data_IF_103333635841
#
_entry.id   IF_103333635841
#
_cell.length_a   1.000
_cell.length_b   1.000
_cell.length_c   1.000
_cell.angle_alpha   90.00
_cell.angle_beta   90.00
_cell.angle_gamma   90.00
#
_symmetry.space_group_name_H-M   'P 1'
#
loop_
_entity.id
_entity.type
_entity.pdbx_description
1 polymer ?
#
# COMPACT_ATOMS: atom_id res chain seq x y z
N UNK A 1 28.16 -9.44 3.50
CA UNK A 1 27.70 -9.88 4.99
C UNK A 1 25.88 -9.87 4.96
N UNK A 2 25.70 -10.99 5.40
CA UNK A 2 24.15 -11.13 5.34
C UNK A 2 23.95 -10.57 6.90
N UNK A 3 22.91 -9.68 6.83
CA UNK A 3 22.05 -9.25 8.37
C UNK A 3 21.11 -10.39 8.55
N UNK A 4 22.14 -10.90 9.72
CA UNK A 4 20.92 -12.08 10.17
C UNK A 4 20.06 -11.09 10.98
N UNK A 5 18.71 -11.49 10.37
CA UNK A 5 17.43 -10.72 11.11
C UNK A 5 17.71 -11.20 12.54
N UNK A 6 18.04 -10.71 13.66
CA UNK A 6 17.86 -10.54 14.62
C UNK A 6 16.55 -10.42 15.19
N UNK A 7 15.32 -10.50 14.45
CA UNK A 7 14.03 -9.80 15.06
C UNK A 7 12.80 -10.72 14.07
N UNK A 8 11.75 -11.45 15.11
CA UNK A 8 11.03 -12.08 14.37
C UNK A 8 9.55 -11.35 14.32
N UNK A 9 8.54 -12.18 13.50
CA UNK A 9 7.32 -11.57 12.86
C UNK A 9 6.59 -10.64 14.58
N UNK A 10 6.82 -11.21 15.46
CA UNK A 10 5.93 -10.40 16.80
C UNK A 10 6.89 -8.92 16.94
N UNK A 11 8.16 -8.65 16.97
CA UNK A 11 9.16 -7.80 16.78
C UNK A 11 8.77 -6.86 15.93
N UNK A 12 8.42 -7.27 14.40
CA UNK A 12 7.60 -6.54 13.37
C UNK A 12 6.44 -5.79 13.58
N UNK A 13 5.62 -6.69 14.34
CA UNK A 13 4.50 -6.10 14.72
C UNK A 13 4.33 -4.95 15.74
N UNK A 14 5.42 -5.53 16.55
CA UNK A 14 5.23 -4.33 17.38
C UNK A 14 6.00 -3.25 17.15
N UNK A 15 6.67 -3.27 16.06
CA UNK A 15 7.67 -2.01 15.73
C UNK A 15 6.35 -1.19 15.28
N UNK A 16 5.19 -1.95 13.84
CA UNK A 16 4.61 -1.56 12.70
C UNK A 16 3.64 -0.91 13.91
N UNK A 17 3.32 -1.05 15.04
CA UNK A 17 2.24 -0.31 15.90
C UNK A 17 2.58 1.53 16.23
N UNK A 18 3.94 1.26 16.40
CA UNK A 18 4.74 2.78 16.86
C UNK A 18 4.71 3.32 15.55
N UNK A 19 3.70 3.51 14.31
CA UNK A 19 3.88 4.06 13.15
C UNK A 19 2.37 5.04 13.10
N UNK A 20 2.09 4.75 14.36
CA UNK A 20 0.12 5.52 14.17
C UNK A 20 -0.55 5.11 13.09
N UNK A 21 -0.18 4.11 12.39
CA UNK A 21 -0.28 3.93 10.86
C UNK A 21 -2.06 2.95 10.59
N UNK A 22 -2.25 2.44 11.90
CA UNK A 22 -3.14 1.22 11.84
C UNK A 22 -4.42 2.36 11.52
N UNK A 23 -5.43 2.23 10.63
CA UNK A 23 -6.97 2.15 10.24
C UNK A 23 -6.72 3.22 9.91
N UNK A 24 -5.46 4.21 9.57
CA UNK A 24 -5.72 5.65 8.80
C UNK A 24 -5.25 5.31 7.15
N UNK A 25 -5.76 6.33 6.43
CA UNK A 25 -5.56 6.85 5.29
C UNK A 25 -4.52 7.32 4.86
N UNK A 26 -3.20 7.19 4.31
CA UNK A 26 -2.49 7.94 4.14
C UNK A 26 -2.55 8.69 2.57
N UNK A 27 -3.04 10.01 3.13
CA UNK A 27 -3.42 10.76 1.58
C UNK A 27 -2.39 11.61 1.29
N UNK A 28 -1.35 12.54 2.34
CA UNK A 28 -1.00 13.54 2.38
C UNK A 28 0.56 12.98 3.43
N UNK A 29 1.55 13.13 2.44
CA UNK A 29 3.19 13.27 3.53
C UNK A 29 2.91 14.03 5.00
N UNK A 30 2.24 15.18 4.64
CA UNK A 30 2.49 15.86 5.60
C UNK A 30 1.05 15.58 6.95
N UNK A 31 0.64 14.62 6.82
CA UNK A 31 -0.51 14.31 7.77
C UNK A 31 0.68 13.25 8.84
N UNK A 32 2.04 12.76 8.27
CA UNK A 32 2.91 12.15 9.00
C UNK A 32 3.76 12.86 10.33
N UNK A 33 3.76 12.76 11.36
CA UNK A 33 4.70 13.39 12.14
C UNK A 33 6.00 12.87 12.33
N UNK A 34 7.11 13.81 12.59
CA UNK A 34 8.55 13.30 12.36
C UNK A 34 8.30 12.02 13.39
N UNK A 35 7.76 11.86 14.59
CA UNK A 35 8.10 10.79 14.73
C UNK A 35 7.37 9.02 14.26
N UNK A 36 6.16 9.40 13.18
CA UNK A 36 5.75 8.07 13.19
C UNK A 36 6.70 8.32 11.76
N UNK A 37 6.70 9.48 11.09
CA UNK A 37 7.48 8.77 9.71
C UNK A 37 9.28 8.20 10.19
N UNK A 38 9.85 8.70 11.69
CA UNK A 38 11.14 8.20 11.71
C UNK A 38 10.88 6.06 12.26
N UNK A 39 9.48 6.13 12.75
CA UNK A 39 8.99 4.69 13.06
C UNK A 39 8.50 4.01 12.05
N UNK A 40 8.20 4.43 10.92
CA UNK A 40 8.09 4.28 9.58
C UNK A 40 9.40 3.67 8.46
N UNK A 41 10.44 4.34 9.21
CA UNK A 41 11.93 4.02 8.27
C UNK A 41 12.54 2.67 9.20
N UNK A 42 12.29 2.72 10.55
CA UNK A 42 12.33 1.80 11.29
C UNK A 42 12.24 0.29 11.18
N UNK A 43 10.74 0.64 10.76
CA UNK A 43 10.04 -0.58 10.51
C UNK A 43 10.43 -1.08 8.80
N UNK A 44 11.26 -0.08 7.76
CA UNK A 44 11.52 -0.67 7.15
C UNK A 44 13.10 -1.06 7.07
N UNK A 45 13.49 -0.76 7.92
CA UNK A 45 15.05 -1.33 8.34
C UNK A 45 14.85 -2.85 8.69
N UNK A 46 13.75 -3.25 9.83
CA UNK A 46 13.46 -4.04 10.28
C UNK A 46 12.90 -5.30 9.12
N UNK A 47 12.24 -4.76 7.94
CA UNK A 47 11.85 -5.57 6.72
C UNK A 47 13.00 -5.72 5.84
N UNK A 48 13.71 -5.34 5.75
CA UNK A 48 15.01 -5.58 4.90
C UNK A 48 15.64 -7.04 4.84
N UNK A 49 16.05 -7.38 6.04
CA UNK A 49 16.67 -8.48 5.80
C UNK A 49 15.80 -10.06 5.22
N UNK A 50 14.42 -9.69 5.24
CA UNK A 50 13.52 -10.39 4.14
C UNK A 50 12.79 -9.90 3.36
N UNK A 51 13.56 -9.39 2.49
CA UNK A 51 12.93 -9.17 1.23
C UNK A 51 13.04 -10.03 0.17
N UNK A 52 13.84 -11.10 0.04
CA UNK A 52 14.03 -11.97 -0.80
C UNK A 52 13.33 -13.58 -0.13
N UNK A 53 13.24 -13.52 0.86
CA UNK A 53 12.66 -15.05 1.50
C UNK A 53 11.27 -14.79 1.95
N UNK A 54 10.73 -13.13 2.02
CA UNK A 54 9.52 -12.94 2.43
C UNK A 54 9.01 -13.44 3.83
N UNK A 55 7.74 -12.53 4.19
CA UNK A 55 6.91 -13.04 5.24
C UNK A 55 5.48 -13.55 5.46
N UNK A 56 5.01 -13.94 6.43
CA UNK A 56 3.46 -14.28 5.95
C UNK A 56 2.56 -13.85 7.05
N UNK A 57 3.03 -12.49 7.16
CA UNK A 57 2.44 -11.18 8.16
C UNK A 57 0.95 -10.43 7.38
N UNK A 58 0.95 -10.68 6.46
CA UNK A 58 -0.17 -10.36 5.59
C UNK A 58 -0.90 -11.52 4.82
N UNK A 59 -0.96 -12.55 5.02
CA UNK A 59 -2.22 -14.05 4.79
C UNK A 59 -3.33 -13.05 4.73
N UNK A 60 -3.59 -13.51 3.94
CA UNK A 60 -5.33 -13.25 3.46
C UNK A 60 -5.88 -11.72 2.84
N UNK A 61 -5.16 -11.06 2.74
CA UNK A 61 -5.05 -9.51 2.60
C UNK A 61 -5.00 -9.51 1.23
N UNK A 62 -5.64 -8.86 0.95
CA UNK A 62 -5.81 -8.22 -0.71
C UNK A 62 -4.85 -6.49 -1.01
N UNK A 63 -4.35 -6.76 -1.63
CA UNK A 63 -4.18 -5.01 -2.28
C UNK A 63 -4.65 -4.81 -3.40
N UNK A 64 -5.32 -3.78 -3.78
CA UNK A 64 -5.67 -3.43 -5.10
C UNK A 64 -4.86 -2.14 -5.45
N UNK A 65 -4.41 -1.95 -6.57
CA UNK A 65 -3.73 -1.05 -7.02
C UNK A 65 -4.25 -0.50 -8.49
N UNK A 66 -4.96 0.65 -8.10
CA UNK A 66 -5.82 1.37 -9.08
C UNK A 66 -4.74 2.57 -9.78
N UNK A 67 -4.59 2.51 -11.01
CA UNK A 67 -3.49 3.66 -11.47
C UNK A 67 -4.12 3.96 -12.68
N UNK A 68 -4.51 5.28 -12.52
CA UNK A 68 -5.20 6.28 -13.62
C UNK A 68 -3.92 6.51 -14.23
N UNK A 69 -2.71 6.89 -13.62
CA UNK A 69 -1.56 7.06 -14.93
C UNK A 69 -0.20 6.35 -14.48
N UNK A 70 0.34 5.88 -15.33
CA UNK A 70 0.80 4.95 -15.48
C UNK A 70 2.40 5.14 -14.50
N UNK A 71 2.62 3.77 -13.98
CA UNK A 71 3.72 4.05 -12.94
C UNK A 71 4.26 2.60 -12.79
N UNK A 72 5.42 2.38 -13.24
CA UNK A 72 5.68 1.04 -13.59
C UNK A 72 6.35 1.03 -12.22
N UNK A 73 6.85 1.23 -11.64
CA UNK A 73 8.00 0.91 -10.62
C UNK A 73 7.11 1.00 -9.52
N UNK A 74 5.99 2.21 -9.12
CA UNK A 74 5.27 2.75 -8.06
C UNK A 74 4.58 1.22 -8.03
N UNK A 75 4.15 0.93 -9.39
CA UNK A 75 2.94 0.02 -9.14
C UNK A 75 3.61 -1.35 -8.65
N UNK A 76 4.89 -2.07 -9.54
CA UNK A 76 5.52 -2.84 -8.89
C UNK A 76 6.08 -3.08 -7.68
N UNK A 77 6.86 -2.07 -7.21
CA UNK A 77 6.81 -1.52 -5.67
C UNK A 77 5.81 -2.21 -4.55
N UNK A 78 4.79 -1.66 -4.70
CA UNK A 78 3.73 -2.60 -3.37
C UNK A 78 3.07 -3.41 -4.07
N UNK A 79 3.08 -3.97 -5.26
CA UNK A 79 2.51 -5.63 -5.52
C UNK A 79 3.67 -5.96 -4.89
N UNK A 80 5.09 -6.28 -5.44
CA UNK A 80 6.07 -7.18 -4.84
C UNK A 80 6.11 -7.08 -2.95
N UNK A 81 5.75 -5.96 -2.51
CA UNK A 81 5.35 -5.79 -1.18
C UNK A 81 4.61 -6.51 -0.75
N UNK A 82 3.39 -6.77 -1.37
CA UNK A 82 1.98 -7.31 -0.85
C UNK A 82 2.71 -8.95 -0.89
N UNK A 83 2.92 -9.49 -2.03
CA UNK A 83 3.66 -10.92 -2.23
C UNK A 83 4.60 -10.88 -1.06
N UNK A 84 5.41 -10.31 -1.07
CA UNK A 84 6.75 -10.71 -0.19
C UNK A 84 6.01 -11.11 1.53
N UNK A 85 5.09 -10.12 1.92
CA UNK A 85 4.27 -10.45 2.88
C UNK A 85 3.13 -11.17 3.40
N UNK A 86 2.95 -11.84 2.18
CA UNK A 86 1.79 -13.08 1.98
C UNK A 86 0.59 -12.67 1.58
N UNK A 87 0.61 -11.89 1.23
CA UNK A 87 -0.67 -11.29 0.69
C UNK A 87 -0.83 -11.52 -0.77
N UNK A 88 -2.30 -10.96 -1.25
CA UNK A 88 -2.91 -10.92 -2.64
C UNK A 88 -2.33 -9.66 -3.23
N UNK A 89 -2.60 -9.64 -4.67
CA UNK A 89 -2.83 -8.59 -5.36
C UNK A 89 -4.23 -8.49 -6.45
N UNK A 90 -4.87 -7.45 -6.65
CA UNK A 90 -5.42 -7.02 -7.34
C UNK A 90 -4.96 -5.60 -8.22
N UNK A 91 -4.62 -6.18 -9.87
CA UNK A 91 -4.21 -4.77 -10.28
C UNK A 91 -5.18 -4.40 -11.48
N UNK A 92 -5.04 -3.06 -11.25
CA UNK A 92 -5.75 -2.58 -12.59
C UNK A 92 -4.86 -1.16 -13.05
N UNK A 93 -4.22 -1.32 -14.30
CA UNK A 93 -3.84 -0.37 -14.58
C UNK A 93 -3.90 0.65 -15.59
N UNK A 94 -5.23 0.23 -16.43
CA UNK A 94 -5.96 1.24 -17.30
C UNK A 94 -7.21 1.70 -16.83
N UNK A 95 -7.95 1.75 -15.69
CA UNK A 95 -9.14 2.15 -14.94
C UNK A 95 -10.04 3.26 -16.34
N UNK A 96 -9.05 3.95 -17.32
CA UNK A 96 -10.01 4.69 -18.00
C UNK A 96 -10.21 4.06 -19.11
N UNK A 97 -9.94 2.52 -19.50
CA UNK A 97 -10.06 1.90 -20.85
C UNK A 97 -11.16 0.59 -20.37
N UNK A 98 -10.81 -0.04 -19.61
CA UNK A 98 -10.88 -1.08 -19.36
C UNK A 98 -12.49 -1.27 -17.42
N UNK A 99 -12.25 -0.21 -16.80
CA UNK A 99 -13.46 -0.01 -15.89
C UNK A 99 -14.93 0.75 -16.43
N UNK A 100 -14.98 0.76 -15.10
CA UNK A 100 -16.37 1.75 -15.35
C UNK A 100 -16.69 3.38 -15.50
N UNK A 101 -14.80 3.68 -14.57
CA UNK A 101 -14.56 4.98 -15.47
C UNK A 101 -14.47 5.13 -16.88
N UNK A 102 -14.77 4.18 -17.56
CA UNK A 102 -14.85 4.43 -19.12
C UNK A 102 -16.28 4.49 -19.63
N UNK A 103 -17.21 4.55 -18.32
CA UNK A 103 -18.40 4.78 -19.03
C UNK A 103 -19.56 5.57 -18.03
N UNK A 104 -17.98 6.88 -17.53
CA UNK A 104 -18.66 7.96 -17.09
C UNK A 104 -19.00 7.91 -15.26
N UNK A 105 -18.69 6.36 -15.49
CA UNK A 105 -18.85 6.51 -13.38
C UNK A 105 -18.16 7.16 -12.81
N UNK A 106 -18.25 8.26 -11.52
CA UNK A 106 -17.59 9.02 -10.50
C UNK A 106 -16.46 8.12 -10.23
N UNK A 107 -14.79 8.63 -10.18
CA UNK A 107 -13.76 8.17 -9.48
C UNK A 107 -14.60 7.72 -8.24
N UNK A 108 -15.10 8.69 -7.23
CA UNK A 108 -15.71 8.44 -6.07
C UNK A 108 -16.43 7.00 -5.96
N UNK A 109 -17.55 6.92 -7.20
CA UNK A 109 -18.61 5.80 -6.94
C UNK A 109 -17.59 4.37 -7.51
N UNK A 110 -16.53 4.51 -7.86
CA UNK A 110 -15.73 3.74 -8.32
C UNK A 110 -14.85 2.99 -7.66
N UNK A 111 -14.38 3.89 -6.54
CA UNK A 111 -13.29 3.98 -5.44
C UNK A 111 -14.20 2.79 -4.40
N UNK A 112 -15.46 3.41 -3.90
CA UNK A 112 -16.10 2.76 -3.24
C UNK A 112 -16.33 1.60 -3.60
N UNK A 113 -17.02 1.07 -4.59
CA UNK A 113 -17.23 -0.41 -4.68
C UNK A 113 -15.72 -0.83 -4.98
N UNK A 114 -14.67 -0.44 -5.76
CA UNK A 114 -13.42 -1.30 -5.34
C UNK A 114 -12.74 -1.40 -4.02
N UNK A 115 -13.30 -0.70 -3.35
CA UNK A 115 -12.73 -0.80 -1.77
C UNK A 115 -13.37 -1.95 -0.90
N UNK A 116 -14.42 -1.96 -1.89
CA UNK A 116 -14.93 -3.37 -1.34
C UNK A 116 -14.33 -4.72 -1.45
N UNK A 117 -13.28 -4.60 -1.92
CA UNK A 117 -12.54 -6.07 -3.00
C UNK A 117 -11.33 -6.08 -2.20
N UNK A 118 -10.78 -4.73 -1.78
CA UNK A 118 -9.69 -4.78 -1.45
C UNK A 118 -9.27 -4.79 0.19
N UNK A 119 -8.57 -5.03 1.29
CA UNK A 119 -8.26 -4.70 2.45
C UNK A 119 -7.28 -2.77 2.58
N UNK A 120 -6.87 -2.95 1.29
CA UNK A 120 -5.63 -1.80 0.89
C UNK A 120 -5.94 -1.44 0.07
N UNK A 121 -5.92 0.08 -0.53
CA UNK A 121 -6.32 0.61 -2.09
C UNK A 121 -4.69 1.39 -2.18
N UNK A 122 -4.14 1.24 -2.96
CA UNK A 122 -3.00 2.21 -3.42
C UNK A 122 -3.45 2.49 -5.02
N UNK A 123 -3.79 4.17 -4.73
CA UNK A 123 -4.59 4.98 -5.59
C UNK A 123 -3.62 6.14 -6.43
N UNK A 124 -3.54 6.37 -7.72
CA UNK A 124 -2.81 7.24 -8.78
C UNK A 124 -3.70 7.91 -9.82
N UNK A 125 -3.97 9.09 -9.47
CA UNK A 125 -4.38 9.51 -10.48
C UNK A 125 -3.75 11.08 -10.67
N UNK A 126 -4.29 11.32 -12.13
CA UNK A 126 -3.33 12.64 -12.44
C UNK A 126 -3.82 13.61 -11.91
N UNK A 127 -5.10 13.71 -11.51
CA UNK A 127 -6.05 15.52 -10.76
C UNK A 127 -4.96 15.50 -8.93
N UNK A 128 -5.27 16.74 -8.70
CA UNK A 128 -4.43 16.85 -7.19
C UNK A 128 -5.47 16.12 -6.31
N UNK A 129 -4.64 15.80 -5.32
CA UNK A 129 -5.01 14.70 -4.37
C UNK A 129 -5.87 15.46 -3.61
N UNK A 130 -6.09 17.04 -3.05
CA UNK A 130 -6.99 17.68 -3.07
C UNK A 130 -8.51 17.83 -2.97
N UNK A 131 -8.18 17.33 -4.65
CA UNK A 131 -9.77 17.43 -5.25
C UNK A 131 -10.68 16.12 -5.14
N UNK A 132 -9.55 15.01 -4.34
CA UNK A 132 -10.19 13.65 -4.05
C UNK A 132 -10.46 13.38 -2.57
N UNK A 133 -10.39 14.29 -1.80
CA UNK A 133 -10.29 14.14 -0.41
C UNK A 133 -11.85 14.55 -0.27
N UNK A 134 -12.57 15.45 -0.56
CA UNK A 134 -14.10 15.82 -0.74
C UNK A 134 -14.73 14.88 -1.37
#
# INVERSE_FOLDING_TARGET
MALTADFGPRDIYAQVEKTGLKGRHLTFIDDLSPDELSNLFATAEMLEPYWRSGLELLRHRILCTLFFQPSTRTRFSHETAMYRLGGNVLTESNPLVSSSAAKNESLYDSIRVIAQYADVLVLRHPDDQRVLAD
#
